data_IF_403094305579
#
_entry.id   IF_403094305579
#
_cell.length_a   1.000
_cell.length_b   1.000
_cell.length_c   1.000
_cell.angle_alpha   90.00
_cell.angle_beta   90.00
_cell.angle_gamma   90.00
#
_symmetry.space_group_name_H-M   'P 1'
#
loop_
_entity.id
_entity.type
_entity.pdbx_description
1 polymer ?
#
# COMPACT_ATOMS: atom_id res chain seq x y z
N UNK A 1 -1.07 2.81 -7.95
CA UNK A 1 -1.26 4.28 -7.71
C UNK A 1 0.10 4.61 -8.36
N UNK A 2 0.37 5.43 -8.73
CA UNK A 2 1.92 6.11 -8.83
C UNK A 2 2.19 7.17 -7.99
N UNK A 3 3.52 7.21 -7.68
CA UNK A 3 4.28 8.30 -6.84
C UNK A 3 4.97 9.43 -7.36
N UNK A 4 5.55 10.50 -7.02
CA UNK A 4 6.90 11.57 -7.76
C UNK A 4 7.74 10.77 -8.02
N UNK A 5 7.73 9.61 -6.76
CA UNK A 5 9.64 9.03 -6.44
C UNK A 5 9.60 7.80 -6.26
N UNK A 6 10.47 6.83 -6.74
CA UNK A 6 10.63 5.53 -5.64
C UNK A 6 10.42 5.89 -4.20
N UNK A 7 10.98 6.60 -3.55
CA UNK A 7 11.33 6.63 -2.53
C UNK A 7 9.84 7.44 -1.58
N UNK A 8 8.82 7.90 -2.58
CA UNK A 8 7.91 8.25 -2.00
C UNK A 8 7.05 7.16 -1.63
N UNK A 9 7.32 6.23 -2.96
CA UNK A 9 6.18 4.61 -3.30
C UNK A 9 6.35 3.83 -2.04
N UNK A 10 7.86 3.87 -1.87
CA UNK A 10 8.45 3.04 -0.40
C UNK A 10 8.61 3.75 0.61
N UNK A 11 8.09 4.28 1.18
CA UNK A 11 7.31 5.32 2.08
C UNK A 11 6.15 4.69 2.52
N UNK A 12 5.57 4.72 1.11
CA UNK A 12 4.44 4.56 1.98
C UNK A 12 3.99 3.23 1.70
N UNK A 13 4.81 2.25 1.79
CA UNK A 13 4.39 0.57 1.26
C UNK A 13 5.05 0.06 2.64
N UNK A 14 6.59 0.66 2.79
CA UNK A 14 6.90 0.87 4.36
C UNK A 14 5.62 0.74 5.50
N UNK A 15 4.93 2.11 5.76
CA UNK A 15 4.40 2.27 6.55
C UNK A 15 3.16 1.50 6.59
N UNK A 16 2.80 0.94 5.65
CA UNK A 16 1.68 0.55 5.02
C UNK A 16 1.79 -1.42 5.60
N UNK A 17 2.79 -1.50 5.29
CA UNK A 17 3.94 -2.98 5.84
C UNK A 17 3.64 -3.23 7.67
N UNK A 18 4.43 -2.19 8.40
CA UNK A 18 4.21 -1.83 9.75
C UNK A 18 2.72 -1.99 10.20
N UNK A 19 1.64 -0.85 9.72
CA UNK A 19 0.18 -1.09 9.71
C UNK A 19 -0.32 -2.49 9.17
N UNK A 20 0.43 -3.56 8.77
CA UNK A 20 -0.37 -5.19 8.58
C UNK A 20 -1.21 -4.88 7.43
N UNK A 21 -0.82 -3.69 6.25
CA UNK A 21 -1.48 -3.53 4.70
C UNK A 21 -0.40 -4.43 3.93
N UNK A 22 -0.32 -5.45 3.10
CA UNK A 22 0.41 -5.98 2.32
C UNK A 22 0.31 -5.13 1.09
N UNK A 23 1.50 -4.01 0.79
CA UNK A 23 1.70 -3.73 -0.46
C UNK A 23 2.60 -3.48 -1.01
N UNK A 24 2.95 -3.36 -2.32
CA UNK A 24 4.44 -4.22 -3.14
C UNK A 24 4.51 -2.91 -3.92
N UNK A 25 5.69 -2.35 -4.89
CA UNK A 25 6.11 -1.89 -5.90
C UNK A 25 5.86 -3.09 -7.15
N UNK A 26 5.69 -2.33 -8.28
CA UNK A 26 6.24 -3.34 -9.59
C UNK A 26 7.69 -2.80 -9.91
N UNK A 27 8.21 -4.07 -10.73
CA UNK A 27 9.35 -4.15 -10.87
C UNK A 27 10.11 -3.38 -12.06
N UNK A 28 9.00 -2.91 -13.18
CA UNK A 28 9.23 -2.24 -13.86
C UNK A 28 8.65 -1.10 -13.72
N UNK A 29 8.19 -0.80 -12.69
CA UNK A 29 7.62 0.79 -12.26
C UNK A 29 7.67 1.13 -11.16
N UNK A 30 8.94 1.73 -10.19
CA UNK A 30 9.04 1.37 -8.51
C UNK A 30 8.59 2.22 -8.32
N UNK A 31 8.06 3.80 -9.21
CA UNK A 31 7.05 4.38 -8.34
C UNK A 31 5.67 4.34 -8.31
N UNK A 32 5.12 2.93 -8.68
CA UNK A 32 3.96 2.34 -8.63
C UNK A 32 3.80 1.54 -7.84
N UNK A 33 2.50 1.41 -6.77
CA UNK A 33 2.33 0.45 -5.90
C UNK A 33 1.35 0.03 -5.99
N UNK A 34 1.33 -1.11 -5.86
CA UNK A 34 -0.47 -2.63 -6.20
C UNK A 34 -0.59 -3.00 -4.34
N UNK A 35 -1.77 -3.38 -4.43
CA UNK A 35 -2.11 -3.98 -3.03
C UNK A 35 -2.38 -5.37 -3.06
N UNK A 36 -1.82 -6.34 -2.14
CA UNK A 36 -1.65 -7.89 -2.57
C UNK A 36 -2.44 -8.19 -1.55
N UNK A 37 -3.63 -7.89 -1.37
CA UNK A 37 -4.47 -8.74 0.32
C UNK A 37 -4.95 -10.02 -0.22
N UNK A 38 -4.94 -11.20 0.78
CA UNK A 38 -5.21 -12.85 0.48
C UNK A 38 -6.46 -12.44 -0.34
N UNK A 39 -6.94 -13.67 -0.47
CA UNK A 39 -8.20 -13.99 -1.34
C UNK A 39 -9.35 -14.14 -0.57
N UNK A 40 -9.12 -14.43 0.89
CA UNK A 40 -10.15 -14.48 2.11
C UNK A 40 -10.64 -13.40 2.58
N UNK A 41 -10.00 -11.95 1.94
CA UNK A 41 -9.66 -10.92 2.99
C UNK A 41 -11.42 -10.00 3.04
N UNK A 42 -11.78 -9.49 4.85
CA UNK A 42 -12.93 -9.77 4.69
C UNK A 42 -13.26 -8.25 4.67
N UNK A 43 -14.46 -7.99 4.22
CA UNK A 43 -15.16 -6.34 4.45
C UNK A 43 -14.16 -5.42 5.48
N UNK A 44 -13.90 -5.62 6.80
CA UNK A 44 -13.55 -5.39 7.53
C UNK A 44 -12.41 -5.09 7.54
N UNK A 45 -11.64 -5.97 7.42
CA UNK A 45 -9.67 -5.73 6.44
C UNK A 45 -9.54 -4.70 5.38
N UNK A 46 -10.78 -4.84 4.84
CA UNK A 46 -10.61 -3.76 3.77
C UNK A 46 -11.07 -2.49 3.72
N UNK A 47 -11.60 -2.26 5.05
CA UNK A 47 -11.93 -0.97 5.61
C UNK A 47 -10.94 -0.24 6.17
N UNK A 48 -9.95 -1.52 7.27
CA UNK A 48 -8.95 -1.04 7.97
C UNK A 48 -7.97 -0.43 6.75
N UNK A 49 -7.57 -1.25 6.08
CA UNK A 49 -6.27 -0.95 4.85
C UNK A 49 -6.78 -0.08 4.27
N UNK A 50 -7.88 0.59 3.42
CA UNK A 50 -8.18 1.76 3.18
C UNK A 50 -8.05 2.52 4.11
N UNK A 51 -7.80 2.44 5.46
CA UNK A 51 -8.14 3.55 6.44
C UNK A 51 -6.07 4.18 6.62
N UNK A 52 -5.84 2.97 6.68
CA UNK A 52 -4.60 2.90 6.82
C UNK A 52 -3.98 3.90 5.64
N UNK A 53 -4.08 3.16 4.72
CA UNK A 53 -3.41 3.88 3.32
C UNK A 53 -4.29 5.41 2.93
N UNK A 54 -4.97 5.66 3.38
CA UNK A 54 -5.53 7.18 3.52
C UNK A 54 -4.82 7.79 4.34
N UNK A 55 -4.60 7.62 5.57
CA UNK A 55 -3.89 8.11 6.64
C UNK A 55 -2.45 8.19 6.01
N UNK A 56 -1.69 7.18 5.42
CA UNK A 56 -0.24 7.90 4.78
C UNK A 56 0.01 8.45 3.45
N UNK A 57 -1.24 8.81 2.80
CA UNK A 57 -1.19 9.34 1.36
C UNK A 57 -1.44 10.88 2.12
N UNK A 58 -2.09 11.39 3.04
CA UNK A 58 -2.04 12.95 3.28
C UNK A 58 -0.87 13.36 3.75
#
# INVERSE_FOLDING_TARGET
LEFESFEAAKKVIDGCLENGVLTDWFLFAPECMRLAPPLTISKKEIRKACKVIRGLLQ
#
